data_IF_783795745089
#
_entry.id   IF_783795745089
#
_cell.length_a   1.000
_cell.length_b   1.000
_cell.length_c   1.000
_cell.angle_alpha   90.00
_cell.angle_beta   90.00
_cell.angle_gamma   90.00
#
_symmetry.space_group_name_H-M   'P 1'
#
loop_
_entity.id
_entity.type
_entity.pdbx_description
1 polymer ?
#
# COMPACT_ATOMS: atom_id res chain seq x y z
N UNK A 1 33.62 11.58 17.06
CA UNK A 1 32.73 10.66 16.74
C UNK A 1 33.28 10.69 15.28
N UNK A 2 33.40 9.10 14.99
CA UNK A 2 34.15 8.73 13.68
C UNK A 2 33.30 7.90 12.85
N UNK A 3 33.37 7.99 11.48
CA UNK A 3 32.15 7.09 10.57
C UNK A 3 32.17 5.61 10.74
N UNK A 4 33.11 4.80 11.74
CA UNK A 4 33.61 3.45 12.00
C UNK A 4 32.35 3.11 13.17
N UNK A 5 32.19 4.34 13.78
CA UNK A 5 30.88 4.47 15.11
C UNK A 5 29.64 4.09 14.80
N UNK A 6 29.14 4.63 13.01
CA UNK A 6 28.05 4.82 12.64
C UNK A 6 27.91 3.06 12.20
N UNK A 7 28.78 2.76 11.27
CA UNK A 7 28.50 1.08 10.90
C UNK A 7 28.67 0.29 12.11
N UNK A 8 29.08 0.01 12.69
CA UNK A 8 29.25 -0.17 14.17
C UNK A 8 27.70 -0.64 14.56
N UNK A 9 27.02 0.51 14.77
CA UNK A 9 25.85 0.86 15.30
C UNK A 9 24.76 0.41 14.11
N UNK A 10 24.72 0.53 12.93
CA UNK A 10 23.83 -0.15 12.12
C UNK A 10 23.45 -1.75 12.03
N UNK A 11 25.12 -2.35 12.52
CA UNK A 11 25.38 -3.85 12.38
C UNK A 11 24.44 -4.04 13.41
N UNK A 12 24.77 -3.99 14.83
CA UNK A 12 24.14 -4.09 16.35
C UNK A 12 22.64 -4.12 15.83
N UNK A 13 22.22 -3.07 15.12
CA UNK A 13 20.70 -3.07 15.12
C UNK A 13 20.19 -4.09 13.73
N UNK A 14 20.55 -4.55 13.40
CA UNK A 14 20.95 -5.85 12.49
C UNK A 14 20.48 -6.75 12.55
N UNK A 15 21.49 -7.14 13.91
CA UNK A 15 22.27 -8.44 14.50
C UNK A 15 20.35 -8.60 15.58
N UNK A 16 19.66 -9.33 15.23
CA UNK A 16 18.87 -10.22 15.72
C UNK A 16 17.31 -9.99 15.23
N UNK A 17 17.34 -9.52 13.68
CA UNK A 17 15.94 -9.82 12.96
C UNK A 17 15.61 -10.99 12.19
N UNK A 18 15.13 -11.31 11.82
CA UNK A 18 14.88 -11.93 10.76
C UNK A 18 14.79 -12.15 9.49
N UNK A 19 15.61 -12.55 8.76
CA UNK A 19 15.86 -12.15 7.39
C UNK A 19 14.27 -12.19 6.76
N UNK A 20 13.95 -10.98 5.97
CA UNK A 20 12.96 -11.47 4.91
C UNK A 20 12.58 -12.74 4.18
N UNK A 21 11.71 -13.18 3.85
CA UNK A 21 11.75 -14.14 2.80
C UNK A 21 12.34 -13.63 1.79
N UNK A 22 13.24 -15.15 1.32
CA UNK A 22 13.99 -14.69 0.12
C UNK A 22 13.14 -14.70 -1.09
N UNK A 23 11.77 -14.39 -1.42
CA UNK A 23 11.15 -14.37 -2.38
C UNK A 23 10.16 -12.69 -2.13
N UNK A 24 10.43 -12.26 -1.02
CA UNK A 24 10.22 -10.74 -1.18
C UNK A 24 11.48 -9.55 -1.12
N UNK A 25 12.93 -10.49 -0.87
CA UNK A 25 13.51 -9.96 -1.42
C UNK A 25 14.13 -9.95 -2.85
N UNK A 26 13.99 -10.88 -3.72
CA UNK A 26 14.14 -10.81 -4.80
C UNK A 26 13.06 -10.41 -5.69
N UNK A 27 12.07 -9.78 -5.10
CA UNK A 27 10.92 -9.19 -5.78
C UNK A 27 11.13 -7.68 -5.70
N UNK A 28 11.92 -7.26 -4.30
CA UNK A 28 12.32 -5.59 -4.33
C UNK A 28 13.54 -5.74 -4.92
N UNK A 29 14.48 -6.66 -5.29
CA UNK A 29 15.66 -6.59 -6.18
C UNK A 29 14.98 -6.37 -7.05
N UNK A 30 14.31 -7.08 -7.90
CA UNK A 30 13.95 -6.98 -9.17
C UNK A 30 12.81 -5.59 -9.37
N UNK A 31 12.65 -4.57 -8.70
CA UNK A 31 12.01 -3.24 -8.74
C UNK A 31 13.06 -2.40 -9.22
N UNK A 32 14.51 -2.54 -8.57
CA UNK A 32 15.62 -2.14 -8.95
C UNK A 32 15.57 -0.12 -8.16
N UNK A 33 14.90 0.01 -7.31
CA UNK A 33 14.81 1.17 -6.56
C UNK A 33 15.01 0.91 -5.63
N UNK A 34 16.34 1.87 -4.86
CA UNK A 34 16.99 1.27 -3.55
C UNK A 34 16.72 -0.04 -2.76
N UNK A 35 17.31 -1.18 -3.54
CA UNK A 35 16.67 -2.46 -2.70
C UNK A 35 17.13 -2.58 -1.48
N UNK A 36 18.66 -2.40 -1.04
CA UNK A 36 19.20 -2.42 0.56
C UNK A 36 18.64 -1.43 0.89
N UNK A 37 17.77 -0.15 1.16
CA UNK A 37 17.06 0.30 1.18
C UNK A 37 15.75 0.28 2.02
N UNK A 38 14.73 -0.46 1.27
CA UNK A 38 13.74 -1.04 1.33
C UNK A 38 13.55 -2.12 1.84
N UNK A 39 14.53 -3.22 1.68
CA UNK A 39 14.87 -5.00 2.79
C UNK A 39 15.20 -4.14 3.92
N UNK A 40 16.22 -3.32 4.18
CA UNK A 40 16.09 -2.56 5.56
C UNK A 40 15.07 -2.08 6.13
N UNK A 41 14.29 -1.21 5.59
CA UNK A 41 13.02 -0.29 6.32
C UNK A 41 11.88 -1.54 6.35
N UNK A 42 11.36 -2.32 5.65
CA UNK A 42 10.93 -3.44 5.69
C UNK A 42 11.42 -4.37 6.86
N UNK A 43 12.23 -4.76 6.86
CA UNK A 43 12.98 -5.46 7.95
C UNK A 43 12.93 -5.19 9.51
N UNK A 44 13.31 -3.32 9.41
CA UNK A 44 13.05 -3.01 10.47
C UNK A 44 11.64 -2.72 11.02
N UNK A 45 10.33 -2.90 10.54
CA UNK A 45 9.44 -2.58 10.48
C UNK A 45 8.50 -3.40 10.83
N UNK A 46 8.91 -4.71 10.41
CA UNK A 46 8.47 -6.50 10.71
C UNK A 46 9.11 -6.54 12.39
N UNK A 47 10.64 -6.08 12.71
CA UNK A 47 11.25 -6.24 14.13
C UNK A 47 11.20 -8.39 14.32
N UNK A 48 10.92 -8.64 14.90
CA UNK A 48 10.78 -9.80 15.03
C UNK A 48 9.89 -10.84 14.53
N UNK A 49 8.43 -10.21 14.10
CA UNK A 49 7.44 -11.11 13.36
C UNK A 49 8.16 -11.68 11.93
N UNK A 50 7.69 -12.60 11.28
CA UNK A 50 7.55 -13.74 10.16
C UNK A 50 6.70 -12.65 8.91
N UNK A 51 6.88 -12.34 8.14
CA UNK A 51 5.73 -12.03 6.96
C UNK A 51 5.55 -12.96 5.97
N UNK A 52 4.26 -13.04 6.57
CA UNK A 52 3.57 -14.07 6.04
C UNK A 52 3.13 -14.43 4.74
N UNK A 53 2.36 -13.12 3.65
CA UNK A 53 2.57 -12.30 2.41
C UNK A 53 2.61 -11.64 2.43
N UNK A 54 3.18 -10.98 1.41
CA UNK A 54 3.34 -9.21 0.75
C UNK A 54 2.78 -8.59 -0.68
N UNK A 55 2.79 -7.40 -0.56
CA UNK A 55 2.72 -7.03 -1.91
C UNK A 55 3.16 -6.14 -2.09
N UNK A 56 3.77 -5.54 -3.35
CA UNK A 56 4.82 -4.41 -3.82
C UNK A 56 4.06 -3.69 -5.22
N UNK A 57 3.96 -2.20 -4.87
CA UNK A 57 3.45 -1.72 -5.89
C UNK A 57 4.70 -0.76 -5.95
N UNK A 58 4.99 -0.40 -7.34
CA UNK A 58 5.86 0.39 -7.81
C UNK A 58 5.03 1.31 -8.85
N UNK A 59 5.10 2.64 -8.57
CA UNK A 59 4.20 3.48 -9.01
C UNK A 59 6.07 4.63 -9.36
N UNK A 60 5.58 5.48 -10.86
CA UNK A 60 6.43 5.99 -11.19
C UNK A 60 5.41 7.13 -11.65
N UNK A 61 5.54 8.08 -11.46
CA UNK A 61 4.87 9.50 -11.28
C UNK A 61 5.66 10.16 -12.43
N UNK A 62 5.02 10.69 -13.50
CA UNK A 62 5.87 12.22 -13.89
C UNK A 62 5.53 13.57 -13.84
N UNK A 63 6.31 14.82 -13.20
CA UNK A 63 5.45 15.63 -12.47
C UNK A 63 6.49 16.86 -13.32
N UNK A 64 6.12 17.72 -14.45
CA UNK A 64 6.74 18.79 -14.88
C UNK A 64 8.50 18.73 -14.89
N UNK A 65 8.58 17.49 -15.78
CA UNK A 65 9.92 17.12 -16.08
C UNK A 65 10.97 15.86 -14.43
N UNK A 66 10.34 16.15 -13.72
CA UNK A 66 10.95 15.22 -12.60
C UNK A 66 10.10 13.73 -12.90
N UNK A 67 10.90 12.71 -12.34
CA UNK A 67 10.42 11.48 -12.83
C UNK A 67 10.14 10.93 -11.05
N UNK A 68 9.17 11.00 -9.90
CA UNK A 68 8.95 10.75 -8.87
C UNK A 68 8.71 9.23 -9.22
N UNK A 69 9.63 8.01 -8.33
CA UNK A 69 9.62 7.01 -8.50
C UNK A 69 8.78 6.62 -7.01
N UNK A 70 7.90 5.79 -6.63
CA UNK A 70 7.54 5.88 -5.14
C UNK A 70 6.87 3.89 -5.62
N UNK A 71 7.82 3.31 -4.00
CA UNK A 71 7.53 1.94 -3.97
C UNK A 71 6.89 2.15 -2.86
N UNK A 72 5.68 1.55 -2.95
CA UNK A 72 4.89 0.56 -1.53
C UNK A 72 5.28 -0.83 -1.26
N UNK A 73 5.58 -1.30 -0.23
CA UNK A 73 5.83 -2.57 0.43
C UNK A 73 4.86 -2.72 1.45
N UNK A 74 3.89 -3.77 1.40
CA UNK A 74 2.86 -4.27 2.17
C UNK A 74 3.21 -5.26 2.47
N UNK A 75 3.29 -5.79 4.01
CA UNK A 75 3.53 -7.14 4.35
C UNK A 75 2.31 -7.15 5.82
N UNK A 76 2.37 -8.29 5.77
CA UNK A 76 1.24 -9.18 6.52
C UNK A 76 2.24 -9.80 7.43
N UNK A 77 1.95 -9.31 8.68
CA UNK A 77 2.32 -10.67 9.67
C UNK A 77 1.26 -11.12 10.57
N UNK A 78 1.83 -12.03 11.59
CA UNK A 78 0.89 -12.06 12.24
C UNK A 78 -0.14 -12.16 13.45
N UNK A 79 0.37 -10.56 13.66
CA UNK A 79 -0.59 -9.43 14.64
C UNK A 79 -0.72 -7.93 13.59
N UNK A 80 -0.67 -7.62 12.57
CA UNK A 80 -0.68 -6.59 12.21
C UNK A 80 -0.54 -6.39 10.42
N UNK A 81 -1.19 -5.39 9.43
CA UNK A 81 -0.54 -5.48 8.55
C UNK A 81 0.44 -4.19 8.66
N UNK A 82 1.79 -4.34 7.95
CA UNK A 82 2.67 -3.54 7.80
C UNK A 82 2.61 -2.63 6.41
N UNK A 83 2.82 -1.24 6.34
CA UNK A 83 3.11 -0.53 4.99
C UNK A 83 4.27 -0.01 5.17
N UNK A 84 5.34 0.09 4.30
CA UNK A 84 6.27 0.25 4.13
C UNK A 84 6.67 1.48 2.71
N UNK A 85 6.79 2.93 2.51
CA UNK A 85 6.29 3.44 1.66
C UNK A 85 8.24 4.21 1.56
N UNK A 86 8.38 3.50 0.10
CA UNK A 86 10.18 4.48 -0.22
C UNK A 86 10.23 5.42 -1.24
N UNK A 87 10.58 6.50 -1.08
CA UNK A 87 10.63 7.83 -1.97
C UNK A 87 11.95 8.23 -2.11
N UNK A 88 12.23 9.27 -3.18
CA UNK A 88 12.85 9.83 -3.20
C UNK A 88 12.96 11.36 -3.51
N UNK A 89 14.32 12.22 -3.03
CA UNK A 89 13.96 13.76 -3.17
C UNK A 89 15.31 14.12 -3.80
N UNK A 90 16.08 15.17 -4.41
CA UNK A 90 17.03 15.73 -4.53
C UNK A 90 17.05 17.19 -4.02
N UNK A 91 17.64 17.58 -3.32
CA UNK A 91 18.10 18.05 -2.36
C UNK A 91 19.35 19.11 -2.37
N UNK A 92 19.59 20.16 -2.55
CA UNK A 92 21.23 20.52 -3.46
C UNK A 92 21.98 19.67 -3.65
N UNK A 93 21.25 18.75 -5.12
CA UNK A 93 22.06 18.25 -5.88
C UNK A 93 22.22 16.94 -5.12
N UNK A 94 21.96 16.60 -4.20
CA UNK A 94 22.42 15.28 -3.41
C UNK A 94 20.57 14.31 -3.78
N UNK A 95 20.89 13.19 -4.30
CA UNK A 95 19.58 11.95 -3.94
C UNK A 95 19.86 11.66 -2.25
N UNK A 96 18.51 11.33 -2.00
CA UNK A 96 18.15 11.13 -0.84
C UNK A 96 16.91 10.15 -0.72
N UNK A 97 17.17 8.87 -0.22
CA UNK A 97 16.27 8.07 -0.09
C UNK A 97 15.37 8.46 1.23
N UNK A 98 14.10 8.39 0.80
CA UNK A 98 13.28 8.73 2.12
C UNK A 98 11.96 7.68 2.56
N UNK A 99 12.56 6.61 3.14
CA UNK A 99 11.08 5.56 4.24
C UNK A 99 10.29 6.21 5.04
N UNK A 100 8.88 5.79 5.33
CA UNK A 100 8.37 5.82 5.99
C UNK A 100 7.90 4.28 6.19
N UNK A 101 7.26 4.07 7.47
CA UNK A 101 6.70 2.89 7.65
C UNK A 101 5.09 2.82 8.22
N UNK A 102 4.20 1.90 8.31
CA UNK A 102 2.94 2.14 9.25
C UNK A 102 2.72 0.54 9.91
N UNK A 103 2.43 0.86 11.02
CA UNK A 103 2.37 -0.46 11.60
C UNK A 103 0.79 -0.67 12.09
N UNK A 104 -0.41 -1.27 11.37
CA UNK A 104 -1.80 -1.38 11.51
C UNK A 104 -2.24 -2.58 12.18
N UNK A 105 -2.90 -2.41 13.39
CA UNK A 105 -3.38 -3.64 14.03
C UNK A 105 -4.51 -4.61 13.12
N UNK A 106 -5.02 -5.35 13.07
CA UNK A 106 -6.11 -5.80 12.08
C UNK A 106 -7.11 -5.27 12.56
N UNK A 107 -7.52 -5.18 14.22
CA UNK A 107 -8.69 -4.96 14.74
C UNK A 107 -8.84 -3.43 14.60
N UNK A 108 -7.98 -2.57 13.76
CA UNK A 108 -8.14 -1.21 13.48
C UNK A 108 -8.75 -0.83 12.21
N UNK A 109 -8.15 -2.22 10.97
CA UNK A 109 -8.60 -2.01 9.78
C UNK A 109 -10.18 -2.10 9.74
N UNK A 110 -10.57 -0.99 9.04
CA UNK A 110 -12.54 -0.74 9.12
C UNK A 110 -12.64 -1.38 7.72
N UNK A 111 -12.17 -1.33 6.88
CA UNK A 111 -12.47 -2.09 5.54
C UNK A 111 -11.54 -2.59 4.91
N UNK A 112 -11.99 -3.48 4.17
CA UNK A 112 -10.43 -4.04 3.06
C UNK A 112 -11.60 -4.59 1.83
N UNK A 113 -11.66 -3.52 0.42
CA UNK A 113 -12.07 -3.84 -0.49
C UNK A 113 -11.41 -4.03 -1.77
N UNK A 114 -11.90 -5.64 -2.45
CA UNK A 114 -11.59 -5.82 -3.33
C UNK A 114 -12.27 -5.49 -4.97
N UNK A 115 -11.60 -4.36 -5.77
CA UNK A 115 -12.55 -4.16 -7.07
C UNK A 115 -12.48 -4.65 -8.21
N UNK A 116 -13.00 -5.52 -9.15
CA UNK A 116 -12.46 -5.96 -10.23
C UNK A 116 -13.39 -5.65 -11.34
N UNK A 117 -12.35 -5.51 -12.57
CA UNK A 117 -13.03 -5.08 -14.02
C UNK A 117 -13.05 -6.24 -15.01
N UNK A 118 -14.24 -6.96 -15.45
CA UNK A 118 -13.61 -7.61 -16.17
C UNK A 118 -13.99 -7.74 -17.90
N UNK A 119 -13.36 -7.92 -18.95
CA UNK A 119 -13.75 -7.76 -20.48
C UNK A 119 -14.62 -9.06 -20.82
N UNK A 120 -15.83 -8.81 -21.87
CA UNK A 120 -16.52 -9.66 -21.75
C UNK A 120 -16.79 -11.07 -20.59
N UNK A 121 -18.36 -10.17 -19.95
CA UNK A 121 -18.32 -10.90 -18.64
C UNK A 121 -19.18 -11.96 -18.95
N UNK A 122 -19.41 -11.97 -19.88
CA UNK A 122 -20.92 -13.12 -20.58
C UNK A 122 -19.56 -14.49 -20.86
N UNK A 123 -18.88 -14.73 -21.50
CA UNK A 123 -17.79 -15.56 -21.37
C UNK A 123 -16.60 -15.65 -20.42
N UNK A 124 -17.01 -15.31 -19.52
CA UNK A 124 -15.68 -15.62 -18.14
C UNK A 124 -16.26 -17.07 -17.62
N UNK A 125 -15.39 -17.89 -17.66
CA UNK A 125 -15.32 -19.22 -16.75
C UNK A 125 -15.63 -20.20 -18.34
N UNK A 126 -16.52 -19.85 -19.73
CA UNK A 126 -16.83 -20.50 -20.55
C UNK A 126 -15.22 -20.75 -21.57
N UNK A 127 -15.33 -21.72 -22.48
CA UNK A 127 -14.37 -21.77 -23.56
C UNK A 127 -15.09 -21.40 -25.03
N UNK A 128 -15.52 -20.12 -24.99
CA UNK A 128 -15.97 -19.20 -25.53
C UNK A 128 -15.40 -17.84 -26.28
N UNK A 129 -15.11 -17.71 -27.28
CA UNK A 129 -14.30 -16.31 -28.02
C UNK A 129 -15.00 -15.39 -28.18
N UNK A 130 -14.36 -13.80 -27.89
CA UNK A 130 -13.50 -13.76 -27.19
C UNK A 130 -14.02 -13.80 -25.46
N UNK A 131 -12.43 -14.68 -24.72
CA UNK A 131 -12.99 -15.15 -23.50
C UNK A 131 -12.66 -13.96 -22.26
N UNK A 132 -13.73 -14.46 -21.60
CA UNK A 132 -13.90 -13.14 -20.16
C UNK A 132 -12.25 -13.12 -19.76
N UNK A 133 -11.87 -11.99 -19.37
CA UNK A 133 -10.43 -11.39 -18.84
C UNK A 133 -10.78 -10.22 -17.80
N UNK A 134 -9.44 -10.63 -17.27
CA UNK A 134 -9.47 -9.54 -16.16
C UNK A 134 -8.63 -8.13 -16.72
N UNK A 135 -9.39 -7.30 -16.57
CA UNK A 135 -9.20 -5.77 -17.30
C UNK A 135 -8.09 -4.74 -16.13
N UNK A 136 -8.45 -4.79 -14.85
CA UNK A 136 -7.90 -4.32 -13.80
C UNK A 136 -8.60 -4.49 -12.66
N UNK A 137 -7.70 -4.70 -11.58
CA UNK A 137 -7.71 -4.70 -10.29
C UNK A 137 -7.14 -3.76 -9.17
N UNK A 138 -8.40 -3.53 -8.49
CA UNK A 138 -7.82 -2.60 -7.28
C UNK A 138 -7.77 -2.86 -5.70
N UNK A 139 -7.29 -2.78 -4.72
CA UNK A 139 -7.34 -2.91 -2.86
C UNK A 139 -7.20 -1.73 -2.74
N UNK A 140 -8.53 -1.82 -1.85
CA UNK A 140 -8.99 -0.41 -1.17
C UNK A 140 -8.38 -1.04 0.41
N UNK A 141 -7.79 -0.48 1.30
CA UNK A 141 -7.85 -0.81 2.50
C UNK A 141 -7.65 0.65 3.58
N UNK A 142 -8.42 0.62 4.62
CA UNK A 142 -8.91 1.37 5.73
C UNK A 142 -8.96 1.37 6.54
N UNK A 143 -8.44 2.25 7.40
CA UNK A 143 -7.93 1.69 9.27
C UNK A 143 -7.80 3.28 9.84
N UNK A 144 -8.14 4.51 8.85
CA UNK A 144 -8.49 5.64 9.82
C UNK A 144 -7.97 5.98 11.17
N UNK A 145 -6.22 6.22 10.86
CA UNK A 145 -5.66 6.31 12.11
C UNK A 145 -5.88 8.19 12.47
N UNK A 146 -5.89 8.76 10.99
CA UNK A 146 -6.32 10.24 11.07
C UNK A 146 -7.64 9.99 10.57
N UNK A 147 -8.66 11.21 11.03
CA UNK A 147 -9.69 11.68 10.01
C UNK A 147 -9.31 12.54 9.73
N UNK A 148 -10.02 13.29 8.50
CA UNK A 148 -10.10 14.70 8.11
C UNK A 148 -11.69 15.67 7.78
N UNK A 149 -11.96 15.98 8.64
CA UNK A 149 -13.26 16.44 8.48
C UNK A 149 -13.47 17.48 7.67
N UNK A 150 -13.86 17.55 5.80
CA UNK A 150 -13.95 19.10 5.71
C UNK A 150 -15.61 19.86 6.05
N UNK A 151 -15.40 20.69 7.05
CA UNK A 151 -16.94 21.06 7.24
C UNK A 151 -17.52 22.28 6.09
N UNK A 152 -18.52 21.80 5.30
CA UNK A 152 -19.27 23.43 4.84
C UNK A 152 -20.68 23.82 5.44
N UNK A 153 -21.13 24.87 5.32
CA UNK A 153 -22.56 25.03 5.91
C UNK A 153 -23.20 24.50 4.59
N UNK A 154 -24.45 23.82 5.05
CA UNK A 154 -25.43 23.24 4.06
C UNK A 154 -26.44 24.55 3.50
N UNK A 155 -26.86 23.79 2.35
CA UNK A 155 -27.50 25.00 1.52
C UNK A 155 -28.54 23.83 0.66
N UNK A 156 -29.55 24.53 0.94
CA UNK A 156 -31.11 23.52 0.57
C UNK A 156 -31.46 23.72 -0.85
N UNK A 157 -30.32 24.70 -2.14
CA UNK A 157 -30.50 24.97 -3.21
C UNK A 157 -31.60 25.51 -3.35
N UNK A 158 -32.30 26.49 -2.39
CA UNK A 158 -33.03 27.83 -2.82
C UNK A 158 -32.54 29.21 -2.53
N UNK A 159 -32.22 29.91 -3.38
CA UNK A 159 -31.38 31.23 -3.23
C UNK A 159 -32.17 32.27 -2.24
N UNK A 160 -33.00 32.11 -2.12
CA UNK A 160 -33.54 33.02 -1.12
C UNK A 160 -34.02 32.48 0.13
N UNK A 161 -33.39 31.38 0.72
CA UNK A 161 -33.61 31.07 2.00
C UNK A 161 -32.37 31.36 3.02
N UNK A 162 -33.13 32.17 3.91
CA UNK A 162 -31.99 32.48 5.22
C UNK A 162 -32.10 32.00 6.21
N UNK A 163 -32.52 30.02 6.26
CA UNK A 163 -32.65 29.82 7.35
C UNK A 163 -31.42 28.95 7.82
N UNK A 164 -31.55 28.59 8.82
CA UNK A 164 -29.40 27.79 9.46
C UNK A 164 -29.36 26.75 9.71
N UNK A 165 -29.30 25.81 8.39
CA UNK A 165 -29.20 24.10 7.70
C UNK A 165 -28.13 23.06 8.43
N UNK A 166 -27.61 23.93 9.55
CA UNK A 166 -26.47 23.82 10.02
C UNK A 166 -24.67 23.05 9.03
N UNK A 167 -24.43 22.26 9.08
CA UNK A 167 -22.98 22.14 8.37
C UNK A 167 -23.17 20.62 7.38
N UNK A 168 -22.79 20.43 6.04
CA UNK A 168 -22.64 18.90 5.54
C UNK A 168 -21.25 19.17 5.95
N UNK A 169 -20.61 17.67 5.83
CA UNK A 169 -19.37 17.58 5.83
C UNK A 169 -18.98 16.22 5.14
N UNK A 170 -17.66 16.15 4.42
CA UNK A 170 -16.95 14.63 3.87
C UNK A 170 -15.93 14.37 5.39
N UNK A 171 -15.96 13.09 5.34
CA UNK A 171 -14.99 12.28 6.45
C UNK A 171 -14.35 12.23 5.39
N UNK A 172 -13.18 12.21 5.26
CA UNK A 172 -12.06 11.21 4.90
C UNK A 172 -11.05 10.38 5.73
N UNK A 173 -11.06 8.90 5.87
CA UNK A 173 -10.03 8.74 6.65
C UNK A 173 -8.66 7.80 5.84
N UNK A 174 -7.80 8.12 6.77
CA UNK A 174 -6.34 6.99 5.85
C UNK A 174 -7.03 5.79 5.27
N UNK A 175 -6.33 5.78 4.42
CA UNK A 175 -6.63 4.48 3.66
C UNK A 175 -5.28 4.57 2.18
N UNK A 176 -5.18 3.61 1.68
CA UNK A 176 -4.49 3.33 0.25
C UNK A 176 -4.78 2.51 -0.54
N UNK A 177 -4.92 2.79 -1.43
CA UNK A 177 -5.45 2.31 -3.36
C UNK A 177 -4.40 1.49 -3.95
N UNK A 178 -4.20 0.39 -3.81
CA UNK A 178 -3.24 -0.26 -4.69
C UNK A 178 -4.28 -0.83 -6.22
N UNK A 179 -3.70 0.17 -7.17
CA UNK A 179 -4.37 -0.58 -8.59
C UNK A 179 -3.19 -0.71 -9.98
N UNK A 180 -4.07 -2.29 -9.98
CA UNK A 180 -3.02 -3.36 -11.31
C UNK A 180 -3.80 -3.52 -12.17
N UNK A 181 -3.40 -3.69 -13.11
CA UNK A 181 -3.98 -4.04 -14.19
C UNK A 181 -2.84 -5.07 -15.56
N UNK A 182 -3.31 -6.11 -16.00
CA UNK A 182 -2.30 -7.06 -16.41
C UNK A 182 -1.61 -6.51 -17.59
N UNK A 183 -2.15 -5.74 -18.12
CA UNK A 183 -1.43 -4.77 -19.53
C UNK A 183 -0.45 -3.71 -19.15
N UNK A 184 -0.16 -3.27 -17.60
CA UNK A 184 0.60 -2.36 -16.77
C UNK A 184 1.70 -3.16 -16.21
N UNK A 185 1.18 -3.93 -14.96
CA UNK A 185 1.54 -4.80 -14.11
C UNK A 185 2.30 -6.34 -14.65
N UNK A 186 1.55 -6.72 -15.18
CA UNK A 186 1.14 -8.20 -15.73
C UNK A 186 0.22 -9.31 -14.90
N UNK A 187 0.01 -10.24 -15.09
CA UNK A 187 -1.26 -11.12 -15.11
C UNK A 187 -0.47 -11.87 -13.45
N UNK A 188 0.28 -11.95 -13.31
CA UNK A 188 0.95 -12.32 -12.19
C UNK A 188 0.73 -11.47 -10.95
N UNK A 189 0.81 -10.40 -11.33
CA UNK A 189 1.02 -9.03 -9.88
C UNK A 189 -0.48 -9.28 -9.95
N UNK A 190 -1.11 -8.85 -10.76
CA UNK A 190 -3.01 -8.91 -10.25
C UNK A 190 -3.26 -9.99 -10.21
N UNK A 191 -2.77 -11.47 -10.16
CA UNK A 191 -3.20 -12.46 -9.36
C UNK A 191 -2.50 -12.80 -7.73
N UNK A 192 -1.27 -11.84 -7.72
CA UNK A 192 -1.03 -11.71 -6.09
C UNK A 192 -1.99 -10.88 -5.48
N UNK A 193 -2.05 -9.28 -5.88
CA UNK A 193 -2.79 -8.48 -5.76
C UNK A 193 -4.11 -9.39 -4.96
N UNK A 194 -5.20 -9.75 -6.32
CA UNK A 194 -6.26 -10.68 -5.53
C UNK A 194 -5.83 -11.72 -4.25
N UNK A 195 -5.12 -12.29 -4.57
CA UNK A 195 -4.92 -13.23 -2.96
C UNK A 195 -4.39 -12.93 -1.84
N UNK A 196 -3.66 -11.85 -1.73
CA UNK A 196 -3.26 -10.71 -0.55
C UNK A 196 -4.62 -10.34 0.00
N UNK A 197 -5.59 -9.45 -0.98
CA UNK A 197 -6.70 -9.08 -0.64
C UNK A 197 -7.72 -10.02 0.07
N UNK A 198 -7.78 -11.24 -0.35
CA UNK A 198 -8.30 -12.44 0.11
C UNK A 198 -8.31 -12.62 1.48
N UNK A 199 -6.84 -12.48 1.20
CA UNK A 199 -5.83 -13.30 2.92
C UNK A 199 -6.41 -11.72 3.56
N UNK A 200 -6.23 -10.99 3.51
CA UNK A 200 -6.36 -9.82 4.45
C UNK A 200 -7.94 -9.72 4.68
N UNK A 201 -8.25 -9.82 3.67
CA UNK A 201 -10.10 -10.10 3.91
C UNK A 201 -10.86 -11.05 5.39
N UNK A 202 -10.07 -12.00 5.13
CA UNK A 202 -10.42 -13.33 6.21
C UNK A 202 -9.80 -12.93 7.52
N UNK A 203 -8.51 -11.91 7.28
CA UNK A 203 -7.88 -11.72 9.14
C UNK A 203 -8.45 -10.53 9.68
N UNK A 204 -8.78 -9.46 8.79
CA UNK A 204 -9.01 -8.06 9.46
C UNK A 204 -10.78 -8.27 9.50
N UNK A 205 -11.46 -8.95 8.81
CA UNK A 205 -12.73 -8.87 9.33
C UNK A 205 -13.55 -10.29 10.25
N UNK A 206 -12.39 -11.42 10.36
CA UNK A 206 -12.51 -12.72 11.19
C UNK A 206 -12.33 -12.66 12.37
N UNK A 207 -12.20 -11.39 13.19
CA UNK A 207 -11.86 -10.75 14.15
C UNK A 207 -13.27 -11.73 15.08
N UNK A 208 -12.74 -12.77 16.33
CA UNK A 208 -13.75 -13.70 17.35
C UNK A 208 -14.96 -12.45 17.94
N UNK A 209 -15.86 -13.19 17.77
CA UNK A 209 -16.76 -12.80 19.26
C UNK A 209 -16.23 -13.02 20.50
#
# INVERSE_FOLDING_TARGET
MTPSDHRDRAARLQAGRPALPPALAAEIESCGYFPEVVIDAAALACGVEEVLDHLIHHEATFEMDEIHRHLTVILRTPTRLIICHTDDRTENGQLQAITSSESIPFGRVSSVVLTRVIAHPESFGHAVQPAGSTVETWLQIAWGAVSRIDLAPADCGDPTCEADHGYTGNLSGDDITIRMSPAADGSDQVARLVAFATRLQQVATGGDR
#
